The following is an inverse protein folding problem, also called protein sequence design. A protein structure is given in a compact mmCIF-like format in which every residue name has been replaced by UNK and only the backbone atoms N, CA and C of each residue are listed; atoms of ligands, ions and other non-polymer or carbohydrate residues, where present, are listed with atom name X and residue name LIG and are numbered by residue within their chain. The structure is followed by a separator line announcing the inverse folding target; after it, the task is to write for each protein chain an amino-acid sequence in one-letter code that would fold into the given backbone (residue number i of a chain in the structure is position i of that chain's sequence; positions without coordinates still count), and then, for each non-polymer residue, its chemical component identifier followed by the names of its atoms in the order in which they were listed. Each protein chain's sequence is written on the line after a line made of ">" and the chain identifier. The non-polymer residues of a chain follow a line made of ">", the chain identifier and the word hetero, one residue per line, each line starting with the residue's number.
data_IF_096345028474
#
_entry.id   IF_096345028474
#
_cell.length_a   1.000
_cell.length_b   1.000
_cell.length_c   1.000
_cell.angle_alpha   90.00
_cell.angle_beta   90.00
_cell.angle_gamma   90.00
#
_symmetry.space_group_name_H-M   'P 1'
#
loop_
_entity.id
_entity.type
_entity.pdbx_description
1 polymer ?
#
# COMPACT_ATOMS: atom_id res chain seq x y z
N UNK A 1 3.33 2.94 -0.65
CA UNK A 1 3.13 1.63 -0.71
C UNK A 1 2.07 1.36 -0.28
N UNK A 2 1.48 -0.11 -1.29
CA UNK A 2 1.19 -1.00 -0.87
C UNK A 2 1.12 -1.32 0.79
N UNK A 3 -0.13 -1.17 1.28
CA UNK A 3 0.00 -2.11 2.77
C UNK A 3 -0.35 -3.86 2.67
N UNK A 4 -1.20 -3.89 2.05
CA UNK A 4 -1.74 -5.13 2.15
C UNK A 4 -1.84 -6.06 0.42
N UNK A 5 -1.28 -6.98 -0.25
CA UNK A 5 -1.78 -7.52 -1.21
C UNK A 5 -2.55 -8.61 -1.57
N UNK A 6 -3.11 -8.55 -2.01
CA UNK A 6 -4.54 -9.79 -2.46
C UNK A 6 -4.21 -10.39 -3.69
N UNK A 7 -3.81 -12.22 -4.02
CA UNK A 7 -3.75 -12.52 -4.80
C UNK A 7 -4.58 -13.46 -5.36
N UNK A 8 -4.81 -13.55 -6.22
CA UNK A 8 -5.92 -14.77 -6.77
C UNK A 8 -5.09 -16.20 -6.79
N UNK A 9 -6.02 -17.24 -5.73
CA UNK A 9 -5.28 -18.54 -5.79
C UNK A 9 -4.90 -19.52 -6.72
N UNK A 10 -5.17 -19.08 -7.85
CA UNK A 10 -4.74 -19.62 -9.20
C UNK A 10 -3.20 -19.54 -9.46
N UNK A 11 -3.05 -18.07 -9.25
CA UNK A 11 -1.35 -17.82 -9.69
C UNK A 11 -0.73 -17.49 -8.54
N UNK A 12 -1.26 -17.70 -7.26
CA UNK A 12 -0.79 -17.51 -6.15
C UNK A 12 0.69 -17.70 -5.62
N UNK A 13 1.17 -18.72 -5.58
CA UNK A 13 2.66 -19.36 -5.69
C UNK A 13 3.74 -18.97 -6.67
N UNK A 14 3.14 -18.84 -8.14
CA UNK A 14 3.99 -18.71 -8.90
C UNK A 14 4.36 -16.81 -8.60
N UNK A 15 3.06 -16.42 -8.41
CA UNK A 15 3.24 -14.46 -8.03
C UNK A 15 4.49 -14.36 -6.81
N UNK A 16 4.15 -15.05 -5.43
CA UNK A 16 4.95 -15.29 -4.66
C UNK A 16 6.55 -15.83 -4.00
N UNK A 17 6.64 -16.66 -5.75
CA UNK A 17 7.94 -16.65 -6.21
C UNK A 17 8.41 -15.47 -7.01
N UNK A 18 7.76 -15.19 -7.55
CA UNK A 18 8.26 -13.75 -8.18
C UNK A 18 8.82 -12.67 -7.94
N UNK A 19 7.80 -12.55 -6.80
CA UNK A 19 7.98 -11.54 -5.83
C UNK A 19 9.04 -11.34 -4.87
N UNK A 20 9.50 -12.32 -4.49
CA UNK A 20 10.64 -12.30 -3.35
C UNK A 20 11.76 -13.10 -4.29
N UNK A 21 11.95 -13.21 -5.62
CA UNK A 21 13.31 -13.18 -6.59
C UNK A 21 13.19 -11.48 -7.01
N UNK A 22 12.37 -10.62 -7.03
CA UNK A 22 12.67 -9.22 -7.25
C UNK A 22 12.67 -8.94 -6.26
N UNK A 23 12.13 -8.85 -5.12
CA UNK A 23 12.65 -8.57 -3.49
C UNK A 23 13.69 -8.89 -3.03
N UNK A 24 14.55 -9.97 -3.34
CA UNK A 24 15.90 -10.41 -3.32
C UNK A 24 17.05 -9.72 -3.67
N UNK A 25 16.60 -9.11 -5.38
CA UNK A 25 17.46 -8.29 -6.26
C UNK A 25 17.47 -6.57 -5.75
N UNK A 26 16.88 -6.09 -4.42
CA UNK A 26 16.80 -4.89 -4.19
C UNK A 26 18.46 -4.61 -3.27
N UNK A 27 18.94 -3.98 -3.95
CA UNK A 27 20.02 -3.20 -3.65
C UNK A 27 19.97 -2.18 -2.42
N UNK A 28 20.07 -2.48 -1.20
CA UNK A 28 19.98 -1.44 0.47
C UNK A 28 21.11 -0.53 0.37
N UNK A 29 21.20 0.70 -0.21
CA UNK A 29 22.27 1.75 0.34
C UNK A 29 21.92 3.54 0.72
N UNK A 30 22.70 4.03 0.33
CA UNK A 30 22.60 5.52 -0.16
C UNK A 30 22.57 6.16 -1.32
N UNK A 31 21.24 6.88 -1.75
CA UNK A 31 20.98 7.08 -2.88
C UNK A 31 22.28 8.08 -3.63
N UNK A 32 23.23 9.06 -3.00
CA UNK A 32 24.16 9.98 -3.80
C UNK A 32 24.88 9.15 -4.87
N UNK A 33 24.68 7.92 -5.39
CA UNK A 33 25.55 7.31 -6.75
C UNK A 33 24.37 7.25 -7.07
N UNK A 34 23.10 7.09 -7.61
CA UNK A 34 22.33 6.56 -7.88
C UNK A 34 22.19 4.67 -8.04
N UNK A 35 22.91 4.01 -7.51
CA UNK A 35 23.32 2.90 -6.93
C UNK A 35 22.69 1.88 -6.26
N UNK A 36 21.56 2.34 -5.37
CA UNK A 36 20.67 1.92 -3.90
C UNK A 36 19.29 2.17 -4.94
N UNK A 37 18.67 1.07 -4.48
CA UNK A 37 17.37 0.82 -4.76
C UNK A 37 16.49 1.65 -3.58
N UNK A 38 17.00 1.12 -2.59
CA UNK A 38 16.14 1.57 -1.01
C UNK A 38 16.87 1.98 -0.05
N UNK A 39 16.88 2.97 0.47
CA UNK A 39 17.48 3.93 1.95
C UNK A 39 16.93 3.16 2.60
N UNK A 40 17.61 3.55 4.11
CA UNK A 40 17.36 3.08 5.65
C UNK A 40 15.58 3.50 6.10
N UNK A 41 15.59 3.32 6.86
CA UNK A 41 14.13 3.81 7.61
C UNK A 41 14.52 5.01 8.41
N UNK A 42 13.22 5.86 8.57
CA UNK A 42 13.75 7.36 8.67
C UNK A 42 14.30 7.38 10.50
N UNK A 43 13.74 6.26 11.26
CA UNK A 43 13.74 6.41 12.76
C UNK A 43 14.28 4.95 13.10
N UNK A 44 15.10 4.82 14.59
CA UNK A 44 14.83 3.52 14.90
C UNK A 44 13.51 2.83 15.34
N UNK A 45 12.90 3.21 15.93
CA UNK A 45 11.39 3.34 15.94
C UNK A 45 10.53 2.49 15.20
N UNK A 46 10.84 2.85 14.04
CA UNK A 46 10.51 2.42 12.74
C UNK A 46 11.01 0.70 12.25
N UNK A 47 11.98 0.53 12.67
CA UNK A 47 12.47 -0.68 12.53
C UNK A 47 12.31 -1.93 14.11
N UNK A 48 12.22 -1.22 14.77
CA UNK A 48 11.73 -1.94 16.01
C UNK A 48 9.75 -2.27 15.77
N UNK A 49 9.35 -1.16 15.01
CA UNK A 49 7.88 -1.53 14.80
C UNK A 49 7.62 -2.54 13.62
N UNK A 50 8.97 -2.84 12.40
CA UNK A 50 8.60 -3.69 11.54
C UNK A 50 8.58 -4.96 12.31
N UNK A 51 10.02 -5.18 13.42
CA UNK A 51 9.93 -6.51 13.83
C UNK A 51 8.75 -6.97 15.00
N UNK A 52 8.27 -6.00 15.57
CA UNK A 52 6.97 -6.46 15.92
C UNK A 52 5.71 -6.80 15.03
N UNK A 53 5.39 -5.53 14.21
CA UNK A 53 4.24 -6.42 12.85
C UNK A 53 4.74 -8.40 12.21
N UNK A 54 5.85 -8.08 12.21
CA UNK A 54 6.11 -9.49 12.03
C UNK A 54 6.35 -10.65 12.69
N UNK A 55 6.72 -10.58 14.22
CA UNK A 55 6.36 -11.15 15.29
C UNK A 55 5.02 -11.59 15.75
N UNK A 56 4.29 -10.65 15.34
CA UNK A 56 2.58 -10.96 15.64
C UNK A 56 2.49 -11.34 14.64
N UNK A 57 2.23 -11.43 12.98
CA UNK A 57 2.00 -11.89 11.93
C UNK A 57 2.26 -13.30 12.17
N UNK A 58 3.73 -13.71 12.72
CA UNK A 58 3.97 -15.28 12.70
C UNK A 58 3.74 -16.11 13.80
N UNK A 59 3.65 -15.07 14.65
CA UNK A 59 2.61 -16.05 15.55
C UNK A 59 1.21 -16.26 15.47
N UNK A 60 0.81 -15.88 14.66
CA UNK A 60 -0.83 -15.62 14.49
C UNK A 60 -0.57 -16.51 13.07
N UNK A 61 0.45 -17.37 12.77
CA UNK A 61 0.70 -18.29 11.16
C UNK A 61 1.10 -17.96 10.07
N UNK A 62 1.15 -16.58 10.11
CA UNK A 62 2.00 -16.03 8.69
C UNK A 62 3.32 -16.64 9.02
N UNK A 63 3.59 -16.95 7.39
CA UNK A 63 5.18 -17.34 6.93
C UNK A 63 6.05 -16.27 6.78
N UNK A 64 7.34 -16.34 7.41
CA UNK A 64 7.92 -15.41 6.31
C UNK A 64 9.06 -15.77 5.76
N UNK A 65 8.57 -15.50 4.34
CA UNK A 65 9.43 -16.00 3.07
C UNK A 65 10.58 -15.09 2.72
N UNK A 66 10.55 -13.76 2.85
CA UNK A 66 12.22 -13.65 2.94
C UNK A 66 12.47 -11.95 3.75
N UNK A 67 13.40 -11.66 3.97
CA UNK A 67 13.98 -10.91 4.60
C UNK A 67 13.88 -10.69 6.22
N UNK A 68 12.97 -9.55 6.54
CA UNK A 68 12.73 -9.89 8.22
C UNK A 68 13.52 -9.62 9.03
N UNK A 69 14.97 -8.84 8.67
CA UNK A 69 15.54 -8.31 9.60
C UNK A 69 16.24 -6.85 9.34
N UNK A 70 17.11 -7.03 10.19
CA UNK A 70 18.37 -5.67 9.63
C UNK A 70 19.64 -6.36 9.04
N UNK A 71 20.04 -5.91 8.11
CA UNK A 71 20.80 -6.29 7.33
C UNK A 71 22.66 -6.25 7.99
N UNK A 72 23.15 -7.91 8.46
CA UNK A 72 24.27 -7.93 9.34
C UNK A 72 25.44 -6.56 9.21
N UNK A 73 25.39 -6.43 7.77
CA UNK A 73 26.56 -5.70 7.51
C UNK A 73 26.29 -4.13 7.92
N UNK A 74 24.71 -3.82 8.21
CA UNK A 74 24.53 -2.50 8.33
C UNK A 74 23.85 -2.04 9.59
N UNK A 75 24.09 -3.11 10.39
CA UNK A 75 23.74 -3.13 11.98
C UNK A 75 23.90 -1.54 12.71
N UNK A 76 24.99 -1.36 12.75
CA UNK A 76 25.51 0.04 13.31
C UNK A 76 25.82 1.42 12.44
N UNK A 77 24.94 1.17 11.12
CA UNK A 77 25.25 1.94 10.20
C UNK A 77 23.77 3.41 9.68
N UNK A 78 22.63 2.76 10.59
CA UNK A 78 21.77 3.56 10.38
C UNK A 78 20.60 2.61 10.34
N UNK A 79 19.28 2.94 10.47
CA UNK A 79 17.87 2.12 10.61
C UNK A 79 17.45 1.26 9.31
N UNK A 80 18.55 0.46 9.05
CA UNK A 80 18.34 -0.46 8.03
C UNK A 80 17.16 -1.70 7.93
N UNK A 81 16.48 -2.17 6.67
CA UNK A 81 15.57 -2.97 7.26
C UNK A 81 15.66 -3.74 5.71
N UNK A 82 15.62 -5.30 5.67
CA UNK A 82 15.44 -6.09 4.49
C UNK A 82 13.96 -5.57 3.73
N UNK A 83 14.29 -5.88 2.52
CA UNK A 83 12.87 -5.78 2.09
C UNK A 83 12.41 -7.22 2.71
N UNK A 84 10.92 -6.90 2.69
CA UNK A 84 10.47 -8.54 3.42
C UNK A 84 9.09 -9.26 2.95
N UNK A 85 8.90 -10.70 2.90
CA UNK A 85 7.65 -11.11 1.96
C UNK A 85 7.44 -11.80 3.20
N UNK A 86 5.79 -11.95 3.16
CA UNK A 86 5.12 -12.46 4.46
C UNK A 86 3.68 -13.13 3.62
N UNK A 87 3.65 -14.55 4.17
CA UNK A 87 2.54 -15.05 3.37
C UNK A 87 1.53 -15.37 4.47
N UNK A 88 0.19 -15.79 4.00
CA UNK A 88 -0.67 -16.05 5.26
C UNK A 88 -0.93 -15.23 5.70
N UNK A 89 -0.92 -13.99 5.01
CA UNK A 89 -1.81 -12.96 6.04
C UNK A 89 -3.39 -13.44 6.65
N UNK A 90 -3.78 -12.91 7.68
CA UNK A 90 -5.23 -13.14 8.27
C UNK A 90 -5.89 -11.31 8.77
N UNK A 91 -6.80 -11.35 8.94
CA UNK A 91 -7.93 -10.38 9.13
C UNK A 91 -7.58 -10.29 10.51
N UNK A 92 -7.16 -10.92 11.61
CA UNK A 92 -6.68 -10.25 13.06
C UNK A 92 -5.60 -10.08 13.39
N UNK A 93 -4.63 -10.28 11.92
CA UNK A 93 -2.60 -9.67 12.22
C UNK A 93 -3.00 -8.01 12.34
N UNK A 94 -1.85 -7.67 12.69
CA UNK A 94 -1.36 -6.33 12.77
C UNK A 94 -1.03 -5.62 11.61
N UNK A 95 -0.19 -6.38 10.58
CA UNK A 95 -0.11 -6.08 9.35
C UNK A 95 -1.57 -6.14 8.35
N UNK A 96 -2.61 -6.53 8.61
CA UNK A 96 -3.94 -6.43 8.22
C UNK A 96 -4.50 -5.27 8.72
N UNK A 97 -4.64 -4.65 9.55
CA UNK A 97 -5.25 -3.59 10.60
C UNK A 97 -4.29 -2.37 10.69
N UNK A 98 -3.32 -2.33 10.60
CA UNK A 98 -2.06 -1.01 11.03
C UNK A 98 -1.71 -0.66 9.45
N UNK A 99 -1.28 0.30 9.62
CA UNK A 99 -0.31 1.13 7.83
C UNK A 99 0.97 0.76 8.76
N UNK A 100 1.79 0.18 7.88
CA UNK A 100 3.13 -0.31 7.51
C UNK A 100 4.18 0.41 7.80
N UNK A 101 4.06 1.18 6.70
CA UNK A 101 4.82 2.50 6.20
C UNK A 101 6.42 2.10 6.64
N UNK A 102 6.99 0.66 6.03
CA UNK A 102 8.03 0.21 5.77
C UNK A 102 8.01 -0.90 4.96
N UNK A 103 9.17 -1.10 4.57
CA UNK A 103 9.64 -2.59 3.57
C UNK A 103 8.96 -4.20 3.63
N UNK A 104 7.87 -3.65 4.11
CA UNK A 104 7.01 -5.49 4.10
C UNK A 104 5.50 -5.67 3.10
N UNK A 105 5.40 -6.72 2.75
CA UNK A 105 4.84 -7.02 1.63
C UNK A 105 3.82 -8.61 2.36
N UNK A 106 2.80 -8.35 2.89
CA UNK A 106 2.02 -9.40 3.62
C UNK A 106 0.78 -9.30 2.57
N UNK A 107 1.17 -11.13 2.12
CA UNK A 107 -0.01 -11.71 0.69
C UNK A 107 -0.85 -12.44 1.67
N UNK A 108 -2.14 -12.19 0.86
CA UNK A 108 -3.22 -12.79 0.90
C UNK A 108 -3.44 -13.46 0.17
N UNK A 109 -4.52 -14.60 -0.09
CA UNK A 109 -4.73 -15.37 -1.12
C UNK A 109 -6.05 -15.50 -1.14
N UNK A 110 -7.14 -15.23 -2.62
CA UNK A 110 -8.41 -14.79 -1.92
C UNK A 110 -8.73 -15.73 -3.30
N UNK A 111 -10.23 -16.18 -3.33
CA UNK A 111 -10.51 -17.56 -4.41
C UNK A 111 -12.06 -16.51 -5.34
N UNK A 112 -12.52 -15.40 -5.06
CA UNK A 112 -13.41 -15.19 -5.55
C UNK A 112 -13.54 -13.23 -5.85
N UNK A 113 -13.94 -12.68 -6.29
CA UNK A 113 -13.99 -11.20 -6.58
C UNK A 113 -14.77 -10.91 -5.18
N UNK A 114 -15.96 -11.49 -4.17
CA UNK A 114 -16.42 -10.98 -3.43
C UNK A 114 -15.74 -11.02 -2.40
N UNK A 115 -15.22 -11.69 -2.48
CA UNK A 115 -13.92 -12.14 -0.72
C UNK A 115 -13.12 -10.73 -1.10
N UNK A 116 -12.11 -10.66 -2.20
CA UNK A 116 -11.63 -9.79 -2.31
C UNK A 116 -11.99 -7.91 -1.65
N UNK A 117 -13.10 -8.17 -2.52
CA UNK A 117 -13.72 -6.86 -2.52
C UNK A 117 -13.45 -6.43 -0.78
N UNK A 118 -14.72 -7.40 -0.40
CA UNK A 118 -15.21 -7.63 0.92
C UNK A 118 -13.53 -7.27 2.37
N UNK A 119 -12.47 -7.80 1.89
CA UNK A 119 -11.35 -8.15 2.61
C UNK A 119 -10.92 -6.37 2.10
N UNK A 120 -10.58 -6.10 1.26
CA UNK A 120 -9.94 -4.91 0.33
C UNK A 120 -10.70 -3.60 1.14
N UNK A 121 -12.38 -3.42 1.54
CA UNK A 121 -12.61 -2.77 2.04
C UNK A 121 -12.37 -2.48 3.60
N UNK A 122 -12.01 -3.76 4.13
CA UNK A 122 -11.93 -3.75 5.58
C UNK A 122 -11.01 -3.43 5.99
N UNK A 123 -10.72 -1.84 6.20
CA UNK A 123 -9.99 -0.98 6.67
C UNK A 123 -10.33 0.46 7.15
N UNK A 124 -9.97 0.55 8.21
CA UNK A 124 -10.00 1.95 8.31
C UNK A 124 -9.52 3.37 7.26
N UNK A 125 -8.66 2.76 6.20
CA UNK A 125 -7.76 3.69 5.28
C UNK A 125 -8.91 3.61 3.63
N UNK A 126 -8.35 4.30 3.81
CA UNK A 126 -8.74 4.65 1.36
C UNK A 126 -8.29 5.55 0.93
N UNK A 127 -6.80 5.32 0.93
CA UNK A 127 -6.09 6.66 0.00
C UNK A 127 -5.98 5.80 -1.12
N UNK A 128 -5.61 5.21 -1.49
CA UNK A 128 -5.28 4.46 -2.93
C UNK A 128 -5.24 2.61 -3.10
N UNK A 129 -5.96 2.19 -4.04
CA UNK A 129 -6.07 0.87 -4.29
C UNK A 129 -5.63 0.69 -6.03
N UNK A 130 -5.01 -0.49 -6.46
CA UNK A 130 -4.64 -0.81 -7.15
C UNK A 130 -5.13 -1.85 -7.66
N UNK A 131 -5.36 -2.71 -9.30
CA UNK A 131 -6.27 -3.84 -9.44
C UNK A 131 -5.06 -4.19 -10.90
N UNK A 132 -5.15 -5.45 -11.00
CA UNK A 132 -4.15 -5.58 -11.85
C UNK A 132 -5.21 -6.56 -12.93
N UNK A 133 -6.17 -6.36 -13.70
CA UNK A 133 -6.73 -7.03 -14.49
C UNK A 133 -6.87 -7.03 -16.22
N UNK A 134 -7.34 -7.39 -17.58
CA UNK A 134 -8.04 -7.11 -18.47
C UNK A 134 -9.24 -6.89 -19.04
N UNK A 135 -10.12 -7.20 -17.48
CA UNK A 135 -11.44 -7.33 -17.89
C UNK A 135 -12.44 -6.69 -17.64
N UNK A 136 -12.70 -6.22 -18.54
CA UNK A 136 -13.47 -4.38 -18.31
C UNK A 136 -14.52 -4.60 -17.54
N UNK A 137 -15.77 -5.70 -17.36
CA UNK A 137 -16.31 -5.69 -16.32
C UNK A 137 -16.12 -5.39 -14.46
N UNK A 138 -14.73 -6.55 -14.75
CA UNK A 138 -14.24 -6.01 -13.45
C UNK A 138 -13.50 -5.12 -12.99
N UNK A 139 -13.11 -4.11 -13.67
CA UNK A 139 -12.67 -2.75 -13.61
C UNK A 139 -13.31 -1.99 -13.50
N UNK A 140 -14.62 -2.12 -14.01
CA UNK A 140 -16.01 -1.20 -13.46
C UNK A 140 -16.41 -1.54 -12.67
N UNK A 141 -16.23 -2.68 -12.04
CA UNK A 141 -17.47 -3.10 -10.58
C UNK A 141 -16.26 -2.99 -9.65
N UNK A 142 -15.07 -3.05 -10.11
CA UNK A 142 -14.19 -2.95 -8.67
C UNK A 142 -13.63 -0.99 -8.29
N UNK A 143 -14.06 -0.41 -9.64
CA UNK A 143 -13.69 0.85 -9.60
C UNK A 143 -15.10 1.39 -8.77
N UNK A 144 -16.24 0.81 -9.06
CA UNK A 144 -16.81 1.79 -8.23
C UNK A 144 -17.39 0.69 -6.61
N UNK A 145 -16.87 0.19 -6.31
CA UNK A 145 -17.35 -1.02 -5.14
C UNK A 145 -16.16 -0.80 -3.82
N UNK A 146 -14.69 -0.54 -4.29
CA UNK A 146 -13.73 -0.05 -3.70
C UNK A 146 -13.76 0.77 -3.03
N UNK A 147 -13.86 1.14 -1.75
CA UNK A 147 -13.55 2.59 -0.86
C UNK A 147 -12.36 3.42 -0.66
N UNK A 148 -11.82 4.01 -1.75
CA UNK A 148 -10.79 4.08 -1.73
C UNK A 148 -10.77 5.39 -2.35
N UNK A 149 -9.92 6.81 -2.59
CA UNK A 149 -10.10 7.98 -2.89
C UNK A 149 -9.13 7.90 -4.51
N UNK A 150 -8.68 6.23 -4.52
CA UNK A 150 -8.00 6.38 -5.80
C UNK A 150 -8.23 4.94 -6.47
N UNK A 151 -8.15 4.24 -6.91
CA UNK A 151 -8.46 3.27 -7.94
C UNK A 151 -7.35 3.57 -9.03
N UNK A 152 -5.93 2.73 -9.21
CA UNK A 152 -5.38 2.25 -10.17
C UNK A 152 -5.26 1.26 -11.00
N UNK A 153 -5.20 1.23 -12.04
CA UNK A 153 -5.66 -0.05 -12.90
C UNK A 153 -4.48 -0.56 -13.80
N UNK A 154 -3.80 -1.36 -13.48
CA UNK A 154 -2.85 -1.64 -14.44
C UNK A 154 -0.95 -1.21 -14.64
N UNK A 155 -1.02 -0.31 -12.89
CA UNK A 155 -0.15 0.34 -12.59
C UNK A 155 -0.10 1.68 -12.07
N UNK A 156 0.86 2.30 -12.09
CA UNK A 156 0.15 3.64 -11.86
C UNK A 156 0.20 5.33 -12.23
N UNK A 157 -0.72 6.08 -12.27
CA UNK A 157 -0.51 7.56 -13.18
C UNK A 157 -1.16 8.36 -12.12
N UNK A 158 0.11 9.04 -12.22
CA UNK A 158 -0.11 10.28 -11.52
C UNK A 158 0.22 11.74 -12.38
N UNK A 159 -0.81 12.57 -12.51
CA UNK A 159 -1.12 13.38 -13.13
C UNK A 159 -1.73 14.71 -12.48
N UNK A 160 -1.30 16.02 -12.24
CA UNK A 160 -1.76 17.27 -11.64
C UNK A 160 -2.87 17.84 -12.10
N UNK A 161 -3.91 16.95 -13.00
CA UNK A 161 -5.21 17.24 -13.26
C UNK A 161 -5.82 16.05 -12.48
N UNK A 162 -5.43 14.68 -11.66
CA UNK A 162 -6.08 14.30 -11.11
C UNK A 162 -6.76 14.44 -10.00
N UNK A 163 -7.42 14.63 -9.34
CA UNK A 163 -7.28 14.31 -7.57
C UNK A 163 -6.26 13.53 -6.94
N UNK A 164 -5.64 13.96 -6.06
CA UNK A 164 -5.34 12.99 -4.91
C UNK A 164 -5.54 12.96 -3.67
N UNK A 165 -6.40 12.16 -2.85
CA UNK A 165 -6.66 12.49 -1.26
C UNK A 165 -7.55 10.86 -1.33
N UNK A 166 -7.14 11.02 0.17
CA UNK A 166 -8.45 9.51 0.84
C UNK A 166 -9.90 10.01 1.05
N UNK A 167 -9.91 8.55 1.60
CA UNK A 167 -11.12 8.79 2.42
C UNK A 167 -11.17 8.00 3.90
N UNK A 168 -11.92 7.81 4.48
CA UNK A 168 -11.77 7.35 6.07
C UNK A 168 -10.76 7.96 6.76
N UNK A 169 -10.04 7.24 7.40
CA UNK A 169 -8.65 7.81 8.47
C UNK A 169 -7.82 8.48 7.40
N UNK A 170 -7.84 8.10 5.99
CA UNK A 170 -6.61 8.44 5.11
C UNK A 170 -6.74 10.27 5.18
N UNK A 171 -7.85 10.74 5.42
CA UNK A 171 -7.72 12.02 5.31
C UNK A 171 -8.84 12.86 4.61
N UNK A 172 -9.13 13.91 4.93
CA UNK A 172 -10.13 14.97 4.25
C UNK A 172 -9.37 15.94 3.37
N UNK A 173 -10.30 16.45 1.97
CA UNK A 173 -9.50 17.04 1.31
C UNK A 173 -8.75 16.55 -0.19
N UNK A 174 -8.51 17.01 -0.92
CA UNK A 174 -7.70 16.46 -1.98
C UNK A 174 -6.42 17.81 -2.44
N UNK A 175 -5.13 17.23 -2.73
CA UNK A 175 -4.01 17.46 -3.52
C UNK A 175 -4.41 17.66 -4.94
N UNK A 176 -4.30 18.47 -5.72
CA UNK A 176 -3.54 18.43 -6.92
C UNK A 176 -5.37 19.10 -7.66
N UNK A 177 -5.58 18.51 -9.05
CA UNK A 177 -6.55 19.36 -9.89
C UNK A 177 -7.45 20.33 -9.51
N UNK A 178 -8.20 20.58 -10.12
CA UNK A 178 -9.02 21.86 -9.96
C UNK A 178 -9.63 22.06 -8.30
N UNK A 179 -9.90 20.48 -7.56
CA UNK A 179 -10.12 20.61 -6.61
C UNK A 179 -9.51 21.04 -5.42
N UNK A 180 -8.41 20.66 -5.51
CA UNK A 180 -7.93 21.49 -4.54
C UNK A 180 -7.95 22.71 -3.93
N UNK A 181 -8.20 23.43 -4.94
CA UNK A 181 -8.10 24.69 -4.75
C UNK A 181 -9.89 25.01 -3.85
N UNK A 182 -10.88 24.37 -4.32
CA UNK A 182 -11.97 24.59 -3.58
C UNK A 182 -11.57 24.01 -1.62
N UNK A 183 -10.53 23.79 -1.43
CA UNK A 183 -10.27 24.02 0.05
C UNK A 183 -9.45 25.30 0.65
N UNK A 184 -9.38 25.67 -0.49
CA UNK A 184 -8.20 27.08 -0.09
C UNK A 184 -9.79 28.56 -0.48
N UNK A 185 -11.09 28.01 -0.61
CA UNK A 185 -11.85 28.66 -1.28
C UNK A 185 -13.01 29.03 -0.67
N UNK A 186 -13.72 30.19 0.06
CA UNK A 186 -15.19 30.66 0.50
C UNK A 186 -15.87 31.01 -0.96
N UNK A 187 -17.19 30.15 -0.95
CA UNK A 187 -18.28 29.85 -1.94
C UNK A 187 -19.38 31.54 -1.59
N UNK A 188 -19.27 32.65 -2.02
CA UNK A 188 -20.00 33.26 -1.64
C UNK A 188 -21.59 33.60 -3.23
N UNK A 189 -22.44 33.76 -2.51
CA UNK A 189 -23.58 33.73 -3.38
C UNK A 189 -23.85 35.25 -3.88
N UNK A 190 -24.63 35.51 -4.90
CA UNK A 190 -24.27 37.38 -5.34
C UNK A 190 -25.40 37.23 -5.99
N UNK A 191 -26.52 38.31 -5.77
CA UNK A 191 -27.98 38.11 -6.66
C UNK A 191 -28.06 39.65 -6.88
N UNK A 192 -28.57 40.16 -7.69
CA UNK A 192 -29.41 41.80 -8.42
C UNK A 192 -30.97 41.04 -8.42
N UNK A 193 -31.44 41.83 -7.54
CA UNK A 193 -33.04 41.45 -7.69
C UNK A 193 -32.91 42.87 -8.85
N UNK A 194 -32.21 43.81 -9.37
CA UNK A 194 -32.66 44.75 -10.26
C UNK A 194 -32.87 44.21 -11.55
N UNK A 195 -33.51 43.20 -12.42
CA UNK A 195 -34.07 43.06 -13.27
C UNK A 195 -35.76 43.34 -13.83
#
# INVERSE_FOLDING_TARGET
>A
AANRFFVHEKIYDDFIKSYIKRASEIKLGFGEKYQADMGPLVRSEDVNRMEMLIEDAISKGAKLEYGGKVPKDKESKGNWFEPTVLTGLTTDMDLFKKETFGPIAPFMKFSSEDEVLELANQTEYGLASYIFTNNHERIERFSDELEFGEVQINGVKYAIYLPHGGIKNSGIGHDCSHLALEDYLIKKRVSNALS
#
